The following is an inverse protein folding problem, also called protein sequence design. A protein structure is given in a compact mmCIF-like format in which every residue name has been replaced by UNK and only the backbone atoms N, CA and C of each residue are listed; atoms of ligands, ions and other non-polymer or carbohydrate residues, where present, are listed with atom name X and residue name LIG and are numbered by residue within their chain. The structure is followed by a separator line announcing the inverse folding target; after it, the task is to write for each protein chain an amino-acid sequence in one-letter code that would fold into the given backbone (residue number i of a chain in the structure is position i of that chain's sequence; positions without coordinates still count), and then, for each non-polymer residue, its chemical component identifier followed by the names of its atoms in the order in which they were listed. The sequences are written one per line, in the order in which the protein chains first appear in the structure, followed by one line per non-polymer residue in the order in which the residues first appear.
data_IF_269777024020
#
_entry.id   IF_269777024020
#
_cell.length_a   1.000
_cell.length_b   1.000
_cell.length_c   1.000
_cell.angle_alpha   90.00
_cell.angle_beta   90.00
_cell.angle_gamma   90.00
#
_symmetry.space_group_name_H-M   'P 1'
#
loop_
_entity.id
_entity.type
_entity.pdbx_description
1 polymer ?
#
# COMPACT_ATOMS: atom_id res chain seq x y z
N UNK A 1 22.83 -7.92 5.93
CA UNK A 1 21.63 -8.34 5.22
C UNK A 1 21.07 -7.35 4.96
N UNK A 2 20.33 -7.02 3.89
CA UNK A 2 19.80 -5.52 2.88
C UNK A 2 18.14 -5.73 2.70
N UNK A 3 17.51 -5.86 4.11
CA UNK A 3 16.26 -5.45 4.17
C UNK A 3 15.90 -4.20 3.44
N UNK A 4 15.13 -5.15 2.73
CA UNK A 4 13.96 -3.56 1.89
C UNK A 4 13.63 -1.91 3.11
N UNK A 5 13.96 -1.38 2.78
CA UNK A 5 13.81 0.08 3.39
C UNK A 5 12.35 0.40 3.89
N UNK A 6 11.56 -0.54 3.45
CA UNK A 6 9.93 -0.08 3.56
C UNK A 6 8.93 -1.57 4.03
N UNK A 7 7.66 -1.48 4.28
CA UNK A 7 6.82 -2.79 4.61
C UNK A 7 6.46 -2.69 3.33
N UNK A 8 6.06 -4.05 2.66
CA UNK A 8 5.84 -4.73 1.69
C UNK A 8 4.13 -5.32 1.89
N UNK A 9 3.38 -4.30 2.02
CA UNK A 9 1.67 -5.24 1.95
C UNK A 9 1.26 -6.20 0.34
N UNK A 10 0.73 -7.09 0.46
CA UNK A 10 0.38 -7.90 -1.05
C UNK A 10 -1.30 -7.92 -0.22
N UNK A 11 -2.34 -7.20 -1.00
CA UNK A 11 -3.87 -6.82 -1.36
C UNK A 11 -3.74 -7.60 -1.78
N UNK A 12 -5.34 -8.67 -1.69
CA UNK A 12 -5.81 -10.02 -2.78
C UNK A 12 -7.07 -9.19 -3.46
N UNK A 13 -7.56 -8.81 -2.66
CA UNK A 13 -8.59 -7.85 -3.68
C UNK A 13 -8.67 -6.41 -3.34
N UNK A 14 -8.85 -5.22 -4.14
CA UNK A 14 -8.21 -5.44 -5.07
C UNK A 14 -6.91 -6.14 -5.17
N UNK A 15 -6.28 -6.95 -6.66
CA UNK A 15 -5.05 -7.41 -6.85
C UNK A 15 -4.01 -6.02 -6.49
N UNK A 16 -3.33 -5.79 -5.50
CA UNK A 16 -2.41 -4.89 -5.62
C UNK A 16 -1.12 -4.58 -4.63
N UNK A 17 -0.21 -4.29 -4.78
CA UNK A 17 0.94 -4.13 -3.84
C UNK A 17 1.19 -2.82 -3.49
N UNK A 18 1.62 -2.92 -2.14
CA UNK A 18 1.86 -1.25 -1.45
C UNK A 18 3.26 -1.88 -0.80
N UNK A 19 3.78 -0.30 -0.95
CA UNK A 19 5.60 -0.35 -0.78
C UNK A 19 5.19 0.72 0.48
N UNK A 20 5.34 0.39 1.64
CA UNK A 20 5.10 1.81 2.46
C UNK A 20 6.40 1.94 3.34
N UNK A 21 6.21 3.51 3.44
CA UNK A 21 7.68 4.44 3.92
C UNK A 21 7.56 4.28 4.97
N UNK A 22 8.88 4.68 5.60
CA UNK A 22 8.64 5.70 6.96
C UNK A 22 8.48 6.97 6.96
N UNK A 23 9.02 6.93 5.72
CA UNK A 23 8.57 8.66 5.80
C UNK A 23 7.14 9.01 5.38
N UNK A 24 6.61 7.90 5.59
CA UNK A 24 4.75 7.86 5.01
C UNK A 24 4.58 7.89 3.61
N UNK A 25 5.76 8.23 2.90
CA UNK A 25 5.33 7.88 1.51
C UNK A 25 4.81 6.32 1.16
N UNK A 26 3.55 6.34 0.22
CA UNK A 26 3.44 5.02 0.17
C UNK A 26 2.96 4.75 -1.78
N UNK A 27 3.75 3.55 -2.27
CA UNK A 27 3.30 3.78 -3.85
C UNK A 27 2.68 2.20 -3.93
N UNK A 28 1.66 2.66 -4.51
CA UNK A 28 0.62 1.29 -4.86
C UNK A 28 1.13 0.85 -6.08
N UNK A 29 0.87 -0.60 -6.59
CA UNK A 29 1.28 -0.99 -8.21
C UNK A 29 0.45 -2.38 -8.28
N UNK A 30 0.11 -2.76 -9.56
CA UNK A 30 -0.32 -3.53 -9.81
C UNK A 30 -1.80 -3.46 -10.06
N UNK A 31 -2.54 -2.45 -10.03
CA UNK A 31 -3.74 -2.19 -10.55
C UNK A 31 -3.89 -2.14 -11.91
N UNK A 32 -5.27 -2.26 -12.39
CA UNK A 32 -6.31 -2.24 -13.75
C UNK A 32 -6.57 -1.46 -13.83
N UNK A 33 -7.52 -0.62 -13.45
CA UNK A 33 -7.64 0.93 -12.81
C UNK A 33 -7.66 1.49 -12.02
N UNK A 34 -7.98 3.29 -11.90
CA UNK A 34 -8.03 3.99 -11.06
C UNK A 34 -8.29 3.61 -9.98
N UNK A 35 -10.19 3.05 -9.65
CA UNK A 35 -10.69 3.19 -8.47
C UNK A 35 -10.01 1.56 -7.61
N UNK A 36 -9.31 1.11 -8.30
CA UNK A 36 -8.79 -0.18 -7.38
C UNK A 36 -7.29 0.51 -6.17
N UNK A 37 -6.66 1.59 -7.01
CA UNK A 37 -6.13 2.11 -6.04
C UNK A 37 -6.56 3.02 -4.70
N UNK A 38 -7.76 3.57 -5.54
CA UNK A 38 -8.78 4.57 -3.76
C UNK A 38 -9.21 3.48 -3.42
N UNK A 39 -9.51 2.17 -3.61
CA UNK A 39 -9.94 0.88 -3.03
C UNK A 39 -8.91 0.65 -1.83
N UNK A 40 -7.87 0.01 -2.52
CA UNK A 40 -6.51 -0.15 -1.48
C UNK A 40 -6.01 0.68 -0.51
N UNK A 41 -5.87 2.39 -1.23
CA UNK A 41 -5.59 3.03 -0.43
C UNK A 41 -6.39 3.42 0.32
N UNK A 42 -8.09 3.65 0.59
CA UNK A 42 -9.02 3.59 1.80
C UNK A 42 -8.68 2.21 2.65
N UNK A 43 -8.57 1.00 2.46
CA UNK A 43 -8.29 0.06 3.07
C UNK A 43 -7.43 -0.09 4.17
N UNK A 44 -5.78 0.33 3.32
CA UNK A 44 -4.69 0.30 4.54
C UNK A 44 -5.58 2.06 5.38
N UNK A 45 -5.04 2.91 4.64
CA UNK A 45 -5.03 4.01 5.32
C UNK A 45 -6.55 4.49 6.68
N UNK A 46 -7.12 3.32 7.10
CA UNK A 46 -8.08 3.19 7.98
C UNK A 46 -7.00 2.78 9.13
N UNK A 47 -5.91 1.90 8.43
CA UNK A 47 -4.97 0.63 9.49
C UNK A 47 -3.96 1.61 10.18
N UNK A 48 -3.45 2.80 9.29
CA UNK A 48 -1.95 3.23 9.32
C UNK A 48 -2.29 4.87 10.05
N UNK A 49 -3.65 5.30 10.52
CA UNK A 49 -4.32 6.41 10.91
C UNK A 49 -4.75 6.09 12.31
N UNK A 50 -3.86 5.60 13.15
CA UNK A 50 -4.29 5.82 14.46
C UNK A 50 -3.26 6.48 15.12
N UNK A 51 -2.15 7.15 14.53
CA UNK A 51 -1.50 7.96 15.49
C UNK A 51 -1.50 9.32 14.83
#
# INVERSE_FOLDING_TARGET
PELFPGLIYRMLKPKVVLLIFVSGKIVLTGAKVREEIYTAFNTIYTAVDPF
#
